data_IF_620963560615
#
_entry.id   IF_620963560615
#
_cell.length_a   1.000
_cell.length_b   1.000
_cell.length_c   1.000
_cell.angle_alpha   90.00
_cell.angle_beta   90.00
_cell.angle_gamma   90.00
#
_symmetry.space_group_name_H-M   'P 1'
#
loop_
_entity.id
_entity.type
_entity.pdbx_description
1 polymer ?
#
# COMPACT_ATOMS: atom_id res chain seq x y z
N UNK A 1 -36.13 2.47 43.60
CA UNK A 1 -36.84 3.23 42.42
C UNK A 1 -36.66 4.67 42.74
N UNK A 2 -37.41 5.28 42.23
CA UNK A 2 -36.73 5.01 40.69
C UNK A 2 -36.19 6.94 39.85
N UNK A 3 -35.41 6.51 38.36
CA UNK A 3 -35.53 7.62 37.34
C UNK A 3 -35.96 8.81 37.33
N UNK A 4 -34.99 9.37 36.84
CA UNK A 4 -35.59 9.71 35.17
C UNK A 4 -34.02 10.42 34.45
N UNK A 5 -33.29 9.85 33.22
CA UNK A 5 -33.37 10.16 32.37
C UNK A 5 -34.36 11.69 31.62
N UNK A 6 -33.13 12.04 31.13
CA UNK A 6 -33.25 13.32 30.20
C UNK A 6 -31.83 13.27 29.16
N UNK A 7 -31.37 13.57 28.07
CA UNK A 7 -32.25 14.06 27.31
C UNK A 7 -30.76 14.19 26.05
N UNK A 8 -30.63 13.05 24.66
CA UNK A 8 -29.55 13.92 23.99
C UNK A 8 -31.15 14.88 23.08
N UNK A 9 -30.13 15.88 23.25
CA UNK A 9 -30.66 17.06 22.74
C UNK A 9 -29.67 17.79 22.31
N UNK A 10 -29.10 17.87 20.93
CA UNK A 10 -28.36 18.50 20.47
C UNK A 10 -27.77 17.97 18.96
N UNK A 11 -28.88 17.82 18.23
CA UNK A 11 -28.39 17.04 16.80
C UNK A 11 -29.76 17.35 15.76
N UNK A 12 -29.84 18.31 15.21
CA UNK A 12 -31.35 18.76 14.41
C UNK A 12 -31.85 20.69 14.71
N UNK A 13 -30.50 21.13 14.13
CA UNK A 13 -31.00 22.34 13.17
C UNK A 13 -29.97 23.02 12.35
N UNK A 14 -30.00 22.94 11.11
CA UNK A 14 -30.83 23.15 10.21
C UNK A 14 -30.70 22.36 8.51
N UNK A 15 -31.64 21.78 7.98
CA UNK A 15 -31.76 21.46 6.72
C UNK A 15 -32.89 22.12 6.25
N UNK A 16 -33.13 23.44 6.16
CA UNK A 16 -34.28 24.11 5.60
C UNK A 16 -34.19 23.96 4.44
N UNK A 17 -34.76 22.80 3.58
CA UNK A 17 -34.97 23.05 1.85
C UNK A 17 -35.57 24.23 1.58
N UNK A 18 -35.11 25.38 0.95
CA UNK A 18 -35.84 25.87 0.09
C UNK A 18 -35.72 25.30 -1.28
N UNK A 19 -37.23 24.34 -1.78
CA UNK A 19 -37.53 23.44 -2.99
C UNK A 19 -37.06 24.31 -4.01
N UNK A 20 -35.73 24.26 -4.17
CA UNK A 20 -34.98 24.20 -5.69
C UNK A 20 -35.04 22.86 -6.42
N UNK A 21 -36.16 22.76 -7.65
CA UNK A 21 -36.57 21.61 -8.26
C UNK A 21 -35.52 21.85 -8.61
N UNK A 22 -34.67 20.62 -8.55
CA UNK A 22 -33.37 19.88 -9.31
C UNK A 22 -33.84 19.29 -10.23
N UNK A 23 -33.16 19.12 -11.21
CA UNK A 23 -33.79 17.97 -12.58
C UNK A 23 -32.73 17.16 -12.51
N UNK A 24 -32.92 15.67 -12.24
CA UNK A 24 -32.28 14.76 -12.73
C UNK A 24 -32.29 13.80 -13.94
N UNK A 25 -31.20 14.31 -14.25
CA UNK A 25 -30.71 13.24 -15.30
C UNK A 25 -31.27 11.83 -16.32
N UNK A 26 -31.04 11.28 -14.71
CA UNK A 26 -31.36 9.93 -14.77
C UNK A 26 -33.01 9.32 -14.72
N UNK A 27 -33.92 10.33 -14.49
CA UNK A 27 -34.95 9.79 -14.48
C UNK A 27 -36.41 10.25 -14.99
N UNK A 28 -35.64 12.07 -15.87
CA UNK A 28 -36.54 13.32 -16.09
C UNK A 28 -37.33 13.25 -15.95
N UNK A 29 -37.51 13.40 -14.01
CA UNK A 29 -38.40 14.02 -13.38
C UNK A 29 -37.85 14.93 -11.82
N UNK A 30 -39.32 14.91 -11.20
CA UNK A 30 -38.82 16.08 -10.25
C UNK A 30 -38.21 15.11 -9.20
N UNK A 31 -36.94 15.67 -8.61
CA UNK A 31 -36.24 14.97 -7.90
C UNK A 31 -37.18 14.88 -6.02
N UNK A 32 -37.38 13.81 -5.99
CA UNK A 32 -37.74 13.67 -4.44
C UNK A 32 -36.65 13.12 -3.54
N UNK A 33 -36.15 13.61 -2.31
CA UNK A 33 -35.14 12.96 -1.66
C UNK A 33 -35.05 11.55 -1.70
N UNK A 34 -35.97 10.59 -1.93
CA UNK A 34 -35.56 9.11 -1.96
C UNK A 34 -35.14 9.02 -3.59
N UNK A 35 -35.38 9.53 -4.49
CA UNK A 35 -34.54 9.37 -6.00
C UNK A 35 -33.30 10.04 -5.45
N UNK A 36 -32.49 10.97 -4.80
CA UNK A 36 -31.29 11.51 -4.68
C UNK A 36 -30.98 10.02 -3.99
N UNK A 37 -31.30 9.66 -2.48
CA UNK A 37 -30.68 8.34 -2.18
C UNK A 37 -30.67 7.11 -2.59
N UNK A 38 -31.59 7.12 -3.72
CA UNK A 38 -31.32 5.44 -4.63
C UNK A 38 -30.24 6.05 -6.05
N UNK A 39 -30.17 7.29 -6.71
CA UNK A 39 -29.06 7.44 -7.32
C UNK A 39 -27.58 7.22 -6.62
N UNK A 40 -27.71 7.68 -5.29
CA UNK A 40 -26.31 7.92 -4.74
C UNK A 40 -26.24 6.19 -4.25
N UNK A 41 -27.44 5.89 -3.99
CA UNK A 41 -26.63 4.04 -3.96
C UNK A 41 -26.34 3.46 -4.96
N UNK A 42 -27.09 3.54 -6.41
CA UNK A 42 -26.67 3.29 -7.87
C UNK A 42 -25.01 3.40 -7.86
N UNK A 43 -25.19 4.58 -7.25
CA UNK A 43 -23.32 5.43 -7.89
C UNK A 43 -22.33 4.23 -7.01
N UNK A 44 -22.78 4.23 -5.75
CA UNK A 44 -22.22 3.32 -4.73
C UNK A 44 -21.68 1.88 -5.27
N UNK A 45 -23.59 1.08 -5.44
CA UNK A 45 -23.56 -0.13 -6.57
C UNK A 45 -22.28 -0.03 -7.89
N UNK A 46 -22.38 0.64 -8.52
CA UNK A 46 -21.64 1.08 -9.67
C UNK A 46 -20.55 1.08 -9.48
N UNK A 47 -20.10 1.72 -8.49
CA UNK A 47 -18.47 1.87 -8.04
C UNK A 47 -17.81 0.73 -7.27
N UNK A 48 -19.12 0.06 -6.57
CA UNK A 48 -18.48 -1.35 -5.56
C UNK A 48 -18.17 -2.52 -6.74
N UNK A 49 -19.22 -2.22 -8.29
CA UNK A 49 -18.86 -3.24 -9.56
C UNK A 49 -18.02 -3.45 -9.73
N UNK A 50 -17.40 -1.90 -9.91
CA UNK A 50 -15.96 -1.64 -10.53
C UNK A 50 -14.75 -2.06 -9.85
N UNK A 51 -15.06 -2.12 -8.61
CA UNK A 51 -13.78 -2.82 -7.57
C UNK A 51 -13.93 -4.12 -7.60
N UNK A 52 -14.96 -4.86 -7.87
CA UNK A 52 -15.08 -6.16 -8.05
C UNK A 52 -14.34 -6.80 -9.37
N UNK A 53 -13.50 -6.07 -10.26
CA UNK A 53 -13.00 -6.44 -11.42
C UNK A 53 -11.71 -5.90 -11.83
N UNK A 54 -11.24 -4.98 -10.68
CA UNK A 54 -9.77 -4.32 -10.33
C UNK A 54 -8.73 -5.98 -10.06
N UNK A 55 -7.73 -6.54 -10.70
CA UNK A 55 -7.61 -7.58 -10.49
C UNK A 55 -6.08 -7.03 -9.60
N UNK A 56 -5.54 -5.81 -9.45
CA UNK A 56 -4.96 -5.26 -8.68
C UNK A 56 -3.59 -5.65 -8.37
N UNK A 57 -3.36 -6.93 -9.72
CA UNK A 57 -2.16 -7.47 -9.89
C UNK A 57 -0.70 -7.57 -9.99
N UNK A 58 -0.93 -5.89 -10.45
CA UNK A 58 0.61 -5.31 -10.12
C UNK A 58 0.50 -4.51 -9.07
N UNK A 59 -0.70 -3.47 -8.55
CA UNK A 59 -0.90 -2.52 -7.37
C UNK A 59 -1.79 -3.20 -6.29
N UNK A 60 -1.34 -4.34 -5.27
CA UNK A 60 -0.08 -4.79 -5.27
C UNK A 60 0.27 -5.66 -4.65
N UNK A 61 -0.72 -6.59 -5.89
CA UNK A 61 -0.44 -8.20 -5.46
C UNK A 61 1.06 -8.88 -5.93
N UNK A 62 1.97 -8.20 -6.59
CA UNK A 62 3.21 -8.59 -7.59
C UNK A 62 4.20 -8.18 -6.07
N UNK A 63 4.06 -7.10 -5.59
CA UNK A 63 5.00 -6.65 -3.95
C UNK A 63 4.23 -7.53 -3.23
N UNK A 64 2.71 -8.17 -2.67
CA UNK A 64 3.00 -9.36 -1.92
C UNK A 64 3.15 -10.30 -2.05
N UNK A 65 3.44 -11.29 -3.35
CA UNK A 65 4.23 -12.19 -3.84
C UNK A 65 5.79 -12.04 -3.66
N UNK A 66 6.07 -11.15 -3.75
CA UNK A 66 7.67 -11.24 -3.89
C UNK A 66 7.88 -11.09 -2.28
N UNK A 67 7.42 -10.58 -1.37
CA UNK A 67 7.87 -10.03 0.17
C UNK A 67 7.11 -11.73 0.36
N UNK A 68 6.16 -12.63 0.03
CA UNK A 68 6.07 -13.67 1.17
C UNK A 68 7.06 -14.69 0.30
N UNK A 69 7.56 -14.84 -1.02
CA UNK A 69 8.64 -15.57 -1.39
C UNK A 69 9.91 -15.30 -1.02
N UNK A 70 10.24 -13.84 -0.47
CA UNK A 70 11.63 -13.79 0.11
C UNK A 70 11.43 -14.05 1.61
N UNK A 71 10.52 -14.27 2.73
CA UNK A 71 10.62 -14.40 3.40
C UNK A 71 10.19 -16.15 3.65
N UNK A 72 9.97 -16.64 2.61
CA UNK A 72 9.61 -18.26 2.18
C UNK A 72 11.54 -18.85 1.89
N UNK A 73 12.08 -18.13 1.09
CA UNK A 73 13.59 -18.12 0.99
C UNK A 73 14.31 -17.73 2.14
N UNK A 74 14.06 -16.88 3.17
CA UNK A 74 15.07 -16.56 3.98
C UNK A 74 14.56 -16.89 5.36
N UNK A 75 13.56 -16.87 6.20
CA UNK A 75 12.86 -17.63 7.02
C UNK A 75 13.90 -18.88 7.82
N UNK A 76 14.38 -20.23 6.58
CA UNK A 76 14.73 -21.25 7.07
C UNK A 76 16.74 -21.18 7.70
N UNK A 77 17.04 -19.71 6.80
CA UNK A 77 18.58 -19.55 7.05
C UNK A 77 18.87 -17.66 7.85
N UNK A 78 17.94 -17.10 8.71
CA UNK A 78 17.67 -16.26 9.54
C UNK A 78 18.90 -16.62 10.46
N UNK A 79 19.90 -15.35 10.78
CA UNK A 79 20.69 -15.49 11.68
C UNK A 79 20.57 -15.63 13.42
N UNK A 80 20.57 -16.37 14.42
CA UNK A 80 20.23 -16.48 15.76
C UNK A 80 20.26 -14.80 15.98
N UNK A 81 19.01 -14.02 16.30
CA UNK A 81 18.99 -12.57 16.81
C UNK A 81 18.56 -11.89 15.81
N UNK A 82 18.39 -12.47 14.73
CA UNK A 82 17.63 -11.62 13.63
C UNK A 82 16.59 -11.74 13.35
N UNK A 83 15.46 -10.82 13.56
CA UNK A 83 13.89 -10.87 13.44
C UNK A 83 13.70 -10.77 11.74
N UNK A 84 12.64 -11.15 11.50
CA UNK A 84 12.00 -10.92 9.96
C UNK A 84 10.40 -10.63 10.73
N UNK A 85 10.01 -10.19 9.77
CA UNK A 85 8.27 -9.76 9.84
C UNK A 85 7.81 -9.19 8.26
N UNK A 86 6.49 -9.69 7.88
CA UNK A 86 5.87 -9.22 6.94
C UNK A 86 4.80 -8.71 7.07
N UNK A 87 4.09 -7.83 6.81
CA UNK A 87 3.38 -6.92 6.89
C UNK A 87 2.76 -7.05 5.59
N UNK A 88 1.23 -6.68 5.70
CA UNK A 88 0.19 -6.59 4.14
C UNK A 88 -0.65 -5.37 4.64
N UNK A 89 -0.99 -4.13 4.24
CA UNK A 89 -1.15 -2.93 5.15
C UNK A 89 -2.42 -2.47 4.40
N UNK A 90 -3.45 -2.12 4.75
CA UNK A 90 -4.75 -1.63 4.07
C UNK A 90 -4.49 -0.21 3.73
N UNK A 91 -5.35 0.18 2.87
CA UNK A 91 -5.63 1.30 2.87
C UNK A 91 -4.17 1.97 2.20
N UNK A 92 -3.32 1.52 1.36
CA UNK A 92 -2.54 2.49 0.50
C UNK A 92 -3.08 3.38 -0.73
N UNK A 93 -3.98 2.96 -1.35
CA UNK A 93 -4.18 3.32 -2.59
C UNK A 93 -5.31 5.17 -1.53
N UNK A 94 -5.45 5.15 -0.93
CA UNK A 94 -6.32 6.20 -0.10
C UNK A 94 -5.51 6.86 1.02
N UNK A 95 -3.98 7.32 0.67
CA UNK A 95 -2.76 7.93 1.71
C UNK A 95 -2.00 7.31 2.45
N UNK A 96 -1.75 5.28 2.13
CA UNK A 96 -1.03 5.08 2.78
C UNK A 96 -1.43 5.08 4.12
N UNK A 97 -2.80 4.99 4.57
CA UNK A 97 -3.46 5.20 5.82
C UNK A 97 -2.56 3.80 6.88
N UNK A 98 -3.26 2.75 6.50
CA UNK A 98 -2.96 1.43 7.14
C UNK A 98 -1.27 1.55 7.67
N UNK A 99 0.00 1.76 6.33
CA UNK A 99 0.99 2.01 6.76
C UNK A 99 1.50 3.48 7.87
N UNK A 100 0.48 4.38 7.60
CA UNK A 100 0.86 5.44 8.65
C UNK A 100 0.07 4.97 10.14
N UNK A 101 -0.83 4.45 10.59
CA UNK A 101 -1.40 3.99 11.26
C UNK A 101 0.13 2.41 12.19
N UNK A 102 0.14 1.69 11.15
CA UNK A 102 1.07 0.70 11.71
C UNK A 102 2.66 1.26 12.22
N UNK A 103 3.37 2.27 11.60
CA UNK A 103 4.56 3.08 11.77
C UNK A 103 4.75 3.33 12.71
N UNK A 104 3.88 4.12 13.85
CA UNK A 104 4.24 4.21 15.19
C UNK A 104 4.33 3.32 15.90
N UNK A 105 3.84 2.04 15.78
CA UNK A 105 4.15 0.30 16.95
C UNK A 105 5.15 -0.48 16.04
N UNK A 106 5.90 0.38 15.28
CA UNK A 106 7.37 -0.72 15.03
C UNK A 106 8.06 -0.45 15.69
N UNK A 107 9.28 -1.63 16.44
CA UNK A 107 10.32 -0.78 16.83
C UNK A 107 11.38 -0.52 16.31
N UNK A 108 11.90 0.86 16.99
CA UNK A 108 12.37 1.96 16.09
C UNK A 108 14.07 1.63 15.52
N UNK A 109 14.72 0.58 15.82
CA UNK A 109 15.67 0.02 15.10
C UNK A 109 15.51 -1.13 13.90
N UNK A 110 13.78 -1.53 13.60
CA UNK A 110 13.17 -2.42 12.26
C UNK A 110 13.74 -1.43 11.07
N UNK A 111 14.54 -2.04 9.99
CA UNK A 111 14.49 -2.22 8.84
C UNK A 111 13.46 -1.96 8.12
N UNK A 112 13.19 -0.98 7.09
CA UNK A 112 12.05 -1.39 6.29
C UNK A 112 11.75 -1.62 5.05
N UNK A 113 11.77 -2.80 4.62
CA UNK A 113 11.68 -2.64 2.29
C UNK A 113 10.41 -2.57 2.25
N UNK A 114 10.09 -1.72 1.74
CA UNK A 114 8.26 -1.83 0.67
C UNK A 114 8.87 -2.16 -0.79
N UNK A 115 7.67 -2.73 -1.18
CA UNK A 115 8.19 -3.30 -2.87
C UNK A 115 6.39 -3.12 -3.35
N UNK A 116 6.77 -2.69 -4.32
CA UNK A 116 5.06 -2.30 -5.09
C UNK A 116 4.91 -2.14 -6.66
N UNK A 117 4.38 -2.79 -7.02
CA UNK A 117 4.03 -2.53 -8.59
C UNK A 117 4.95 -4.29 -9.38
N UNK A 118 4.96 -4.49 -10.80
CA UNK A 118 5.06 -5.68 -11.56
C UNK A 118 5.80 -5.95 -12.73
N UNK A 119 6.81 -4.73 -12.76
CA UNK A 119 7.70 -4.34 -13.99
C UNK A 119 9.00 -3.77 -13.72
N UNK A 120 9.56 -4.75 -13.26
CA UNK A 120 11.29 -4.12 -12.78
C UNK A 120 12.23 -3.45 -14.36
N UNK A 121 11.59 -2.42 -14.66
CA UNK A 121 13.13 -1.43 -15.22
C UNK A 121 13.93 -0.98 -14.33
N UNK A 122 14.12 0.37 -14.19
CA UNK A 122 15.40 0.99 -13.59
C UNK A 122 15.49 0.51 -11.86
N UNK A 123 14.40 -0.26 -11.23
CA UNK A 123 13.79 -0.11 -9.93
C UNK A 123 14.23 1.25 -9.21
N UNK A 124 13.13 1.99 -9.36
CA UNK A 124 13.44 3.42 -8.77
C UNK A 124 13.31 3.22 -7.40
N UNK A 125 14.44 3.65 -6.80
CA UNK A 125 14.21 3.36 -4.84
C UNK A 125 13.93 4.56 -3.82
N UNK A 126 13.22 4.75 -3.59
CA UNK A 126 13.05 6.09 -2.45
C UNK A 126 13.69 5.93 -0.93
N UNK A 127 14.61 6.01 -0.33
CA UNK A 127 14.84 5.48 0.69
C UNK A 127 14.81 7.21 1.43
N UNK A 128 14.37 7.10 2.80
CA UNK A 128 13.85 8.19 4.07
C UNK A 128 14.38 7.63 5.27
N UNK A 129 14.53 8.47 6.63
CA UNK A 129 14.66 8.20 7.60
C UNK A 129 16.80 8.31 7.51
N UNK A 130 16.80 7.32 8.93
CA UNK A 130 18.34 7.00 8.89
C UNK A 130 18.61 5.44 7.68
N UNK A 131 18.50 5.49 6.67
CA UNK A 131 18.91 4.43 5.43
C UNK A 131 19.81 4.35 5.16
N UNK A 132 21.07 4.99 5.43
CA UNK A 132 22.25 4.73 5.38
C UNK A 132 22.86 3.12 5.02
N UNK A 133 22.57 1.92 6.21
CA UNK A 133 22.61 0.67 6.06
C UNK A 133 21.88 0.38 5.18
N UNK A 134 21.01 0.77 5.36
CA UNK A 134 20.05 -0.06 4.19
C UNK A 134 20.02 0.29 2.88
N UNK A 135 20.55 1.12 2.13
CA UNK A 135 21.58 1.81 0.67
C UNK A 135 22.40 1.04 0.45
N UNK A 136 23.54 0.80 1.49
CA UNK A 136 24.29 0.12 1.43
C UNK A 136 24.29 -1.71 0.99
N UNK A 137 23.08 -1.67 1.78
CA UNK A 137 22.66 -3.37 0.90
C UNK A 137 22.44 -3.46 0.21
N UNK A 138 21.47 -2.78 -0.26
CA UNK A 138 20.67 -2.82 -1.76
C UNK A 138 21.70 -2.39 -2.54
N UNK A 139 22.30 -1.81 -2.67
CA UNK A 139 23.78 -1.70 -3.40
C UNK A 139 24.54 -2.59 -3.68
N UNK A 140 24.94 -3.32 -2.89
CA UNK A 140 25.46 -4.55 -2.66
C UNK A 140 24.33 -5.63 -3.37
N UNK A 141 23.68 -5.82 -2.79
CA UNK A 141 22.29 -7.13 -3.75
C UNK A 141 22.20 -6.71 -5.07
N UNK A 142 22.07 -5.09 -5.56
CA UNK A 142 22.31 -5.00 -6.62
C UNK A 142 23.11 -5.38 -7.98
N UNK A 143 24.19 -5.09 -6.93
CA UNK A 143 25.29 -5.68 -7.95
C UNK A 143 25.31 -7.16 -7.81
N UNK A 144 25.12 -7.84 -6.58
CA UNK A 144 25.20 -9.27 -7.11
C UNK A 144 23.89 -9.97 -7.87
N UNK A 145 22.86 -9.21 -7.52
CA UNK A 145 21.57 -9.74 -8.56
C UNK A 145 21.47 -9.28 -10.14
N UNK A 146 22.55 -8.27 -10.07
CA UNK A 146 22.09 -7.99 -11.62
C UNK A 146 21.06 -6.85 -11.47
N UNK A 147 20.60 -6.31 -10.84
CA UNK A 147 19.34 -5.43 -10.21
C UNK A 147 19.85 -3.86 -9.68
N UNK A 148 20.30 -3.06 -10.46
CA UNK A 148 21.01 -1.94 -9.46
C UNK A 148 20.07 -1.03 -9.33
N UNK A 149 19.38 -0.77 -7.88
CA UNK A 149 18.44 0.05 -7.35
C UNK A 149 18.52 1.42 -7.97
N UNK A 150 17.79 2.64 -8.49
CA UNK A 150 18.04 3.63 -8.94
C UNK A 150 17.45 4.80 -7.98
N UNK A 151 18.02 5.95 -7.63
CA UNK A 151 16.97 6.41 -6.76
C UNK A 151 16.08 7.11 -8.02
N UNK A 152 14.95 6.88 -7.03
CA UNK A 152 13.83 7.72 -7.65
C UNK A 152 12.32 7.43 -6.93
N UNK A 153 11.62 8.56 -7.41
CA UNK A 153 10.07 8.81 -6.33
C UNK A 153 9.43 7.22 -6.39
N UNK A 154 9.37 7.19 -5.29
CA UNK A 154 8.87 5.65 -5.07
C UNK A 154 7.37 6.37 -3.83
N UNK A 155 6.25 6.83 -4.00
CA UNK A 155 5.46 6.92 -3.38
C UNK A 155 4.22 6.35 -2.35
N UNK A 156 4.96 5.95 -1.75
CA UNK A 156 4.05 4.32 -1.19
C UNK A 156 4.13 4.20 0.50
N UNK A 157 3.89 3.06 1.22
CA UNK A 157 4.07 3.19 2.44
C UNK A 157 5.35 3.32 3.12
N UNK A 158 6.46 2.94 2.77
CA UNK A 158 7.78 3.49 2.91
C UNK A 158 7.97 4.74 3.29
N UNK A 159 7.38 5.74 3.02
CA UNK A 159 7.48 7.36 3.35
C UNK A 159 7.09 7.39 4.74
N UNK A 160 5.55 6.31 5.23
CA UNK A 160 5.14 6.38 6.57
C UNK A 160 6.18 6.19 7.69
N UNK A 161 6.50 5.07 6.87
CA UNK A 161 8.06 4.79 8.43
C UNK A 161 9.00 5.23 8.00
N UNK A 162 9.51 5.97 7.26
CA UNK A 162 10.77 7.09 6.91
C UNK A 162 10.14 8.44 7.77
N UNK A 163 8.43 8.80 7.56
CA UNK A 163 8.36 9.91 8.69
C UNK A 163 7.93 9.49 10.05
N UNK A 164 8.12 8.44 10.50
CA UNK A 164 7.96 8.04 12.03
C UNK A 164 9.44 7.55 12.47
N UNK A 165 10.71 8.08 12.01
CA UNK A 165 12.03 7.86 12.13
C UNK A 165 12.81 6.56 11.31
N UNK A 166 11.91 5.69 11.28
CA UNK A 166 12.24 4.23 10.88
C UNK A 166 13.45 4.61 9.65
N UNK A 167 14.63 3.69 8.85
CA UNK A 167 15.63 3.33 8.41
C UNK A 167 14.26 2.37 7.48
N UNK A 168 13.97 3.04 6.19
CA UNK A 168 13.16 2.52 5.08
C UNK A 168 13.26 3.09 3.72
N UNK A 169 12.96 2.05 2.89
CA UNK A 169 12.94 2.13 1.11
C UNK A 169 11.75 1.61 0.52
N UNK A 170 11.48 2.15 -0.25
CA UNK A 170 10.50 1.78 -1.56
C UNK A 170 11.66 1.23 -2.78
N UNK A 171 10.89 0.26 -3.19
CA UNK A 171 11.38 -0.51 -4.44
C UNK A 171 10.11 -0.90 -5.03
N UNK A 172 9.88 0.58 -6.19
CA UNK A 172 9.41 0.53 -7.46
C UNK A 172 9.64 -0.53 -8.24
N UNK A 173 8.44 -0.79 -8.97
CA UNK A 173 8.31 -2.34 -10.43
C UNK A 173 6.93 -1.32 -11.00
N UNK A 174 7.15 -0.97 -12.11
CA UNK A 174 5.99 -0.62 -13.08
C UNK A 174 4.73 -0.51 -12.74
N UNK A 175 3.96 -0.25 -12.92
CA UNK A 175 2.16 -0.74 -12.67
C UNK A 175 1.47 -0.81 -14.13
N UNK A 176 1.68 -1.56 -15.12
CA UNK A 176 1.44 -1.77 -16.25
C UNK A 176 -0.54 -1.98 -16.09
N UNK A 177 -1.35 -0.85 -16.68
CA UNK A 177 -2.44 -0.75 -16.87
C UNK A 177 -2.94 0.02 -15.18
N UNK A 178 -2.25 0.64 -14.63
CA UNK A 178 -2.23 1.14 -12.85
C UNK A 178 -3.64 1.81 -12.89
N UNK A 179 -4.63 1.39 -11.78
CA UNK A 179 -6.01 1.76 -11.76
C UNK A 179 -6.69 1.78 -12.54
N UNK A 180 -6.76 0.84 -13.36
CA UNK A 180 -7.63 0.48 -14.39
C UNK A 180 -8.06 -0.85 -14.28
N UNK A 181 -9.06 -1.24 -15.01
CA UNK A 181 -9.47 -2.84 -15.31
C UNK A 181 -8.63 -3.60 -15.81
N UNK A 182 -7.46 -2.82 -16.65
CA UNK A 182 -6.08 -3.54 -17.73
C UNK A 182 -5.45 -3.93 -16.63
N UNK A 183 -5.47 -3.89 -15.41
CA UNK A 183 -3.92 -4.21 -14.66
C UNK A 183 -4.67 -5.89 -13.96
N UNK A 184 -3.80 -6.58 -15.01
CA UNK A 184 -4.67 -7.55 -14.75
C UNK A 184 -3.06 -8.95 -14.90
N UNK A 185 -3.22 -9.95 -14.19
CA UNK A 185 -2.44 -11.19 -13.97
C UNK A 185 -1.48 -11.44 -14.91
N UNK A 186 -1.99 -11.49 -16.28
CA UNK A 186 -0.85 -11.63 -17.16
C UNK A 186 -0.16 -10.63 -18.01
N UNK A 187 -0.38 -9.24 -17.62
CA UNK A 187 0.65 -8.66 -17.76
C UNK A 187 1.60 -8.34 -16.36
N UNK A 188 1.66 -8.96 -15.40
CA UNK A 188 2.55 -9.42 -14.38
C UNK A 188 3.69 -10.40 -14.49
N UNK A 189 5.25 -9.57 -14.86
CA UNK A 189 6.10 -10.32 -15.58
C UNK A 189 6.99 -11.50 -14.65
N UNK A 190 6.99 -12.74 -14.99
CA UNK A 190 7.66 -13.39 -14.06
C UNK A 190 8.81 -13.24 -13.89
N UNK A 191 9.59 -13.03 -14.97
CA UNK A 191 11.02 -12.43 -14.56
C UNK A 191 10.96 -11.70 -13.82
N UNK A 192 10.60 -10.32 -13.77
CA UNK A 192 10.67 -9.10 -12.75
C UNK A 192 10.22 -9.25 -11.43
N UNK A 193 9.50 -10.35 -11.13
CA UNK A 193 9.05 -10.98 -9.64
C UNK A 193 10.62 -12.21 -9.36
N UNK A 194 10.88 -12.73 -9.88
CA UNK A 194 12.38 -13.23 -9.65
C UNK A 194 13.42 -11.89 -9.18
N UNK A 195 13.57 -11.09 -10.18
CA UNK A 195 14.46 -10.37 -10.20
C UNK A 195 14.19 -9.33 -8.49
N UNK A 196 13.21 -8.96 -8.44
CA UNK A 196 12.86 -8.05 -7.17
C UNK A 196 12.98 -9.24 -5.94
N UNK A 197 12.30 -10.47 -5.85
CA UNK A 197 12.24 -11.65 -4.56
C UNK A 197 14.24 -11.65 -4.85
N UNK A 198 15.16 -11.85 -5.57
CA UNK A 198 16.83 -11.67 -5.22
C UNK A 198 17.24 -10.90 -4.89
N UNK A 199 16.71 -9.63 -5.46
CA UNK A 199 17.15 -8.35 -4.87
C UNK A 199 17.00 -8.20 -3.11
N UNK A 200 15.52 -8.18 -3.34
CA UNK A 200 15.01 -8.22 -1.43
C UNK A 200 16.24 -9.28 -0.48
N UNK A 201 16.03 -10.51 -1.47
CA UNK A 201 16.49 -12.16 -0.24
C UNK A 201 17.91 -11.68 -0.01
N UNK A 202 18.48 -11.38 -1.00
CA UNK A 202 20.10 -10.36 -1.00
C UNK A 202 20.26 -9.35 -0.19
N UNK A 203 19.61 -7.99 -0.21
CA UNK A 203 19.16 -7.07 0.48
C UNK A 203 18.91 -7.60 1.83
N UNK A 204 18.27 -8.60 2.42
CA UNK A 204 17.88 -8.87 3.85
C UNK A 204 19.07 -9.45 4.37
N UNK A 205 19.91 -10.36 3.67
CA UNK A 205 21.07 -11.21 3.67
C UNK A 205 21.64 -10.35 4.46
N UNK A 206 22.62 -9.38 3.67
CA UNK A 206 23.41 -8.20 3.64
C UNK A 206 22.82 -7.73 4.94
N UNK A 207 22.00 -7.36 5.36
CA UNK A 207 21.19 -6.41 6.32
C UNK A 207 21.30 -7.73 7.73
N UNK A 208 20.96 -8.66 7.53
CA UNK A 208 21.17 -9.71 8.41
C UNK A 208 22.21 -9.81 9.04
N UNK A 209 23.47 -10.38 8.15
CA UNK A 209 24.70 -10.63 8.43
C UNK A 209 25.78 -9.28 9.29
N UNK A 210 25.39 -7.81 9.05
CA UNK A 210 25.60 -6.60 9.83
C UNK A 210 25.42 -6.71 11.13
N UNK A 211 24.29 -7.60 11.91
CA UNK A 211 24.06 -7.66 13.10
C UNK A 211 24.91 -8.78 13.85
N UNK A 212 25.16 -9.74 13.37
CA UNK A 212 26.70 -9.99 14.24
C UNK A 212 27.96 -9.66 14.32
N UNK A 213 27.97 -8.30 14.49
CA UNK A 213 29.32 -7.86 14.18
C UNK A 213 29.42 -6.58 16.05
#
# INVERSE_FOLDING_TARGET
MPRTRTSNRELFSLFRTAATVDFCESCAQVCTGQCCADALLDRARTQALQLHSRSAAADNASGIAVALEAARIRTPTMPDGAGLAVGFLDAEEIGARGSAHHAPTVAPDTVVINVDGAQLGDAPTEAGGPAHALLAALDQAGRETGVPPRAGAMASGNRRYAAAGLPAAGIGMGIPGYQTPAETADRVETHTLVAATRLVVATVRQLAGSVTG
#
